data_IF_288387397717
#
_entry.id   IF_288387397717
#
_cell.length_a   1.000
_cell.length_b   1.000
_cell.length_c   1.000
_cell.angle_alpha   90.00
_cell.angle_beta   90.00
_cell.angle_gamma   90.00
#
_symmetry.space_group_name_H-M   'P 1'
#
loop_
_entity.id
_entity.type
_entity.pdbx_description
1 polymer ?
#
# COMPACT_ATOMS: atom_id res chain seq x y z
N UNK A 1 -29.02 21.55 11.41
CA UNK A 1 -28.08 20.91 10.11
C UNK A 1 -26.68 20.49 10.58
N UNK A 2 -26.22 19.57 10.12
CA UNK A 2 -25.16 18.44 9.98
C UNK A 2 -25.15 17.29 9.70
N UNK A 3 -24.04 16.80 9.04
CA UNK A 3 -23.76 15.26 9.17
C UNK A 3 -23.67 14.57 7.62
N UNK A 4 -23.44 15.43 6.58
CA UNK A 4 -23.21 14.78 4.82
C UNK A 4 -21.99 14.90 5.12
N UNK A 5 -21.19 15.78 5.20
CA UNK A 5 -19.59 16.24 5.06
C UNK A 5 -18.89 14.55 4.36
N UNK A 6 -19.34 14.07 6.17
CA UNK A 6 -18.52 12.91 6.16
C UNK A 6 -18.46 11.76 5.72
N UNK A 7 -19.56 11.32 5.06
CA UNK A 7 -20.17 10.38 4.28
C UNK A 7 -19.79 11.03 2.91
N UNK A 8 -19.72 11.86 2.26
CA UNK A 8 -19.37 12.23 1.13
C UNK A 8 -17.71 12.53 1.12
N UNK A 9 -17.25 12.47 1.81
CA UNK A 9 -15.67 12.59 2.00
C UNK A 9 -14.89 10.94 1.52
N UNK A 10 -15.91 10.01 2.42
CA UNK A 10 -15.57 8.78 3.05
C UNK A 10 -15.74 7.88 1.38
N UNK A 11 -16.93 8.77 0.70
CA UNK A 11 -16.82 8.12 -0.69
C UNK A 11 -15.94 8.29 -2.23
N UNK A 12 -16.13 9.64 -1.88
CA UNK A 12 -14.80 10.28 -2.45
C UNK A 12 -13.28 9.65 -2.51
N UNK A 13 -12.61 9.21 -1.35
CA UNK A 13 -12.11 8.52 -1.03
C UNK A 13 -12.48 7.06 -1.32
N UNK A 14 -13.16 6.39 -1.53
CA UNK A 14 -13.33 5.20 -2.40
C UNK A 14 -13.43 5.30 -3.79
N UNK A 15 -13.49 6.28 -4.28
CA UNK A 15 -13.62 6.51 -5.76
C UNK A 15 -12.59 6.71 -6.34
N UNK A 16 -11.72 7.01 -5.35
CA UNK A 16 -10.26 7.55 -5.48
C UNK A 16 -9.25 6.34 -6.38
N UNK A 17 -8.66 6.83 -7.30
CA UNK A 17 -7.48 5.50 -7.61
C UNK A 17 -6.71 4.83 -6.92
N UNK A 18 -6.07 5.74 -5.61
CA UNK A 18 -5.66 5.28 -4.82
C UNK A 18 -6.97 4.08 -4.22
N UNK A 19 -7.51 3.56 -4.02
CA UNK A 19 -8.31 2.17 -3.69
C UNK A 19 -7.71 0.91 -5.03
N UNK A 20 -6.83 1.39 -5.44
CA UNK A 20 -5.83 -0.24 -6.34
C UNK A 20 -5.26 -0.99 -5.16
N UNK A 21 -4.74 -2.10 -5.78
CA UNK A 21 -3.82 -2.70 -4.95
C UNK A 21 -2.57 -2.56 -5.70
N UNK A 22 -1.49 -2.59 -5.10
CA UNK A 22 -0.49 -2.71 -5.53
C UNK A 22 0.82 -3.82 -5.27
N UNK A 23 1.15 -4.19 -5.95
CA UNK A 23 2.00 -5.52 -6.38
C UNK A 23 3.59 -4.96 -5.77
N UNK A 24 3.76 -5.88 -4.64
CA UNK A 24 5.26 -5.76 -3.75
C UNK A 24 5.82 -7.04 -3.97
N UNK A 25 7.28 -6.86 -4.50
CA UNK A 25 8.00 -7.58 -5.02
C UNK A 25 9.25 -7.46 -3.91
N UNK A 26 9.60 -8.54 -3.15
CA UNK A 26 10.86 -8.70 -2.07
C UNK A 26 11.64 -9.68 -2.33
N UNK A 27 12.50 -9.09 -2.19
CA UNK A 27 14.21 -10.16 -1.75
C UNK A 27 14.57 -10.43 -3.65
N UNK A 28 15.04 -11.48 -4.09
CA UNK A 28 15.04 -11.85 -5.48
C UNK A 28 14.06 -12.82 -5.78
N UNK A 29 13.94 -12.28 -6.98
CA UNK A 29 12.95 -12.78 -8.37
C UNK A 29 12.44 -14.25 -8.36
N UNK A 30 11.92 -14.76 -7.09
CA UNK A 30 11.48 -16.18 -7.06
C UNK A 30 10.19 -15.91 -6.03
N UNK A 31 10.08 -15.13 -4.97
CA UNK A 31 8.68 -15.17 -4.34
C UNK A 31 7.66 -14.66 -4.98
N UNK A 32 6.51 -14.90 -4.80
CA UNK A 32 5.19 -14.14 -5.13
C UNK A 32 5.07 -13.39 -4.54
N UNK A 33 4.37 -12.06 -5.14
CA UNK A 33 4.36 -11.19 -4.68
C UNK A 33 3.45 -10.63 -3.79
N UNK A 34 3.33 -9.53 -2.80
CA UNK A 34 1.88 -9.59 -1.62
C UNK A 34 1.18 -8.37 -2.49
N UNK A 35 -0.14 -8.15 -2.58
CA UNK A 35 -0.68 -6.91 -2.92
C UNK A 35 -1.53 -6.27 -1.71
N UNK A 36 -1.07 -5.30 -1.49
CA UNK A 36 -1.50 -4.43 -0.58
C UNK A 36 -2.25 -3.10 -1.10
N UNK A 37 -3.31 -2.68 -0.56
CA UNK A 37 -4.11 -1.42 -1.19
C UNK A 37 -3.07 -0.11 -0.83
N UNK A 38 -2.58 0.33 -1.69
CA UNK A 38 -2.20 1.86 -1.92
C UNK A 38 -2.69 2.55 -0.67
N UNK A 39 -3.98 2.68 -0.50
CA UNK A 39 -4.15 3.76 0.57
C UNK A 39 -3.34 3.19 2.23
N UNK A 40 -3.90 1.80 2.34
CA UNK A 40 -3.26 1.51 3.56
C UNK A 40 -1.27 1.55 3.21
N UNK A 41 -0.79 1.33 2.48
CA UNK A 41 0.63 1.81 1.92
C UNK A 41 1.15 3.25 2.72
N UNK A 42 0.19 4.01 1.61
CA UNK A 42 0.20 5.35 1.88
C UNK A 42 0.44 6.22 3.50
N UNK A 43 -0.79 5.21 4.50
CA UNK A 43 -1.08 5.64 5.69
C UNK A 43 0.09 4.98 6.74
N UNK A 44 1.11 4.38 6.18
CA UNK A 44 2.06 4.00 6.81
C UNK A 44 3.53 4.61 6.96
N UNK A 45 3.09 5.66 5.75
CA UNK A 45 4.44 6.30 5.31
C UNK A 45 4.80 7.23 4.41
N UNK A 46 5.05 8.68 4.58
CA UNK A 46 5.21 9.61 4.16
C UNK A 46 6.00 8.93 2.81
N UNK A 47 6.94 8.01 2.57
CA UNK A 47 7.87 7.25 1.58
C UNK A 47 6.71 6.88 0.51
N UNK A 48 5.69 6.08 0.41
CA UNK A 48 4.65 5.15 -0.07
C UNK A 48 3.82 6.55 -0.81
N UNK A 49 3.63 7.50 0.07
CA UNK A 49 2.88 8.96 -0.89
C UNK A 49 3.63 9.01 -1.90
N UNK A 50 5.09 9.26 -1.88
CA UNK A 50 6.33 9.94 -2.68
C UNK A 50 6.03 9.35 -3.78
N UNK A 51 6.58 7.95 -3.39
CA UNK A 51 6.61 6.34 -4.50
C UNK A 51 5.25 5.92 -5.20
N UNK A 52 4.49 6.13 -4.74
CA UNK A 52 3.03 5.89 -5.63
C UNK A 52 2.35 7.24 -6.45
N UNK A 53 3.13 7.99 -6.41
CA UNK A 53 2.40 9.34 -6.47
C UNK A 53 2.39 9.01 -8.27
N UNK A 54 1.40 9.16 -8.74
CA UNK A 54 0.73 9.14 -10.02
C UNK A 54 1.68 9.73 -10.51
N UNK A 55 2.27 9.17 -11.94
CA UNK A 55 3.23 10.30 -13.16
C UNK A 55 4.84 10.75 -12.66
N UNK A 56 5.06 10.71 -11.39
CA UNK A 56 6.20 10.72 -10.71
C UNK A 56 7.61 10.14 -11.45
N UNK A 57 7.01 8.38 -10.46
CA UNK A 57 7.95 7.26 -10.62
C UNK A 57 6.98 6.36 -11.46
N UNK A 58 7.81 5.20 -12.39
CA UNK A 58 7.32 4.29 -12.75
C UNK A 58 6.70 3.25 -12.00
N UNK A 59 6.74 3.20 -11.02
CA UNK A 59 5.81 2.39 -9.24
C UNK A 59 4.58 3.34 -9.26
N UNK A 60 4.55 3.88 -9.31
CA UNK A 60 3.29 5.18 -9.32
C UNK A 60 2.49 4.55 -10.64
N UNK A 61 3.02 4.28 -11.54
CA UNK A 61 2.89 4.13 -12.75
C UNK A 61 2.31 2.80 -12.89
N UNK A 62 2.84 1.76 -12.55
CA UNK A 62 2.57 0.24 -12.60
C UNK A 62 1.99 0.08 -12.30
N UNK A 63 2.03 0.76 -10.82
CA UNK A 63 0.98 -0.40 -9.35
C UNK A 63 1.97 -0.63 -8.74
N UNK A 64 3.05 -0.76 -8.97
CA UNK A 64 4.44 -2.59 -8.68
C UNK A 64 5.61 -1.56 -8.03
N UNK A 65 5.66 -2.13 -6.70
CA UNK A 65 7.53 -2.01 -6.44
C UNK A 65 8.38 -3.02 -5.87
N UNK A 66 9.01 -2.89 -5.97
CA UNK A 66 10.11 -3.74 -5.88
C UNK A 66 11.59 -4.07 -5.03
N UNK A 67 11.55 -4.09 -3.91
CA UNK A 67 12.42 -4.23 -3.06
C UNK A 67 13.35 -5.36 -2.81
N UNK A 68 14.29 -5.55 -3.72
CA UNK A 68 15.43 -6.98 -4.03
C UNK A 68 16.42 -7.15 -2.93
N UNK A 69 16.49 -5.87 -1.99
CA UNK A 69 17.38 -5.73 -0.78
C UNK A 69 16.70 -6.52 0.54
N UNK A 70 15.30 -6.29 0.38
CA UNK A 70 14.36 -6.50 1.75
C UNK A 70 14.05 -8.21 1.58
N UNK A 71 14.17 -8.75 3.28
CA UNK A 71 14.01 -9.52 3.57
C UNK A 71 12.77 -9.82 3.36
N UNK A 72 11.99 -11.28 2.96
CA UNK A 72 10.63 -11.48 2.59
C UNK A 72 9.91 -12.05 3.84
N UNK A 73 10.50 -12.39 5.11
CA UNK A 73 10.13 -12.52 5.89
C UNK A 73 9.74 -11.36 6.72
N UNK A 74 10.31 -10.13 7.05
CA UNK A 74 9.84 -9.23 7.32
C UNK A 74 8.63 -8.21 7.24
N UNK A 75 8.45 -8.62 5.34
CA UNK A 75 7.46 -8.42 5.09
C UNK A 75 6.24 -8.79 4.88
N UNK A 76 6.63 -10.29 5.12
CA UNK A 76 5.03 -11.05 6.34
C UNK A 76 4.69 -10.67 7.57
N UNK A 77 5.79 -10.04 7.77
CA UNK A 77 5.20 -9.29 9.30
C UNK A 77 4.85 -8.11 9.42
N UNK A 78 5.39 -7.60 8.88
CA UNK A 78 4.66 -5.82 8.21
C UNK A 78 3.08 -6.17 7.86
N UNK A 79 3.04 -7.33 6.79
CA UNK A 79 1.66 -7.41 6.59
C UNK A 79 0.58 -8.23 7.83
N UNK A 80 1.30 -9.06 8.68
CA UNK A 80 0.68 -9.59 9.52
C UNK A 80 0.30 -8.24 10.55
N UNK A 81 1.09 -7.58 10.81
CA UNK A 81 0.62 -6.28 11.99
C UNK A 81 0.11 -5.70 10.69
N UNK A 82 -0.43 -4.91 9.79
CA UNK A 82 -0.80 -4.26 8.63
C UNK A 82 -2.93 -4.56 9.19
N UNK A 83 -2.90 -5.96 8.49
CA UNK A 83 -4.38 -6.94 8.72
C UNK A 83 -4.54 -7.06 10.39
N UNK A 84 -3.40 -7.56 11.19
CA UNK A 84 -4.55 -7.75 12.28
C UNK A 84 -4.33 -7.05 13.76
N UNK A 85 -3.11 -5.96 13.38
CA UNK A 85 -2.56 -5.19 14.55
C UNK A 85 -2.09 -5.78 15.44
N UNK A 86 -1.42 -6.57 15.29
CA UNK A 86 -0.28 -7.68 16.03
C UNK A 86 0.82 -7.77 15.48
N UNK A 87 2.13 -7.97 16.23
CA UNK A 87 3.11 -8.61 15.41
C UNK A 87 3.13 -10.05 15.52
N UNK A 88 3.34 -11.25 14.84
CA UNK A 88 3.61 -12.26 15.06
C UNK A 88 4.29 -12.60 16.09
N UNK A 89 3.42 -13.98 17.26
CA UNK A 89 4.37 -14.05 18.42
C UNK A 89 5.47 -15.08 18.19
#
# INVERSE_FOLDING_TARGET
MRQNGGKDELVKKLESPSQRFIEIKIGQDSSPPIYIAQQTLESLSPYFCNALKDNTFTEGKNGSMSFPEDEPDVWKELAHWIYYHRVSN
#
